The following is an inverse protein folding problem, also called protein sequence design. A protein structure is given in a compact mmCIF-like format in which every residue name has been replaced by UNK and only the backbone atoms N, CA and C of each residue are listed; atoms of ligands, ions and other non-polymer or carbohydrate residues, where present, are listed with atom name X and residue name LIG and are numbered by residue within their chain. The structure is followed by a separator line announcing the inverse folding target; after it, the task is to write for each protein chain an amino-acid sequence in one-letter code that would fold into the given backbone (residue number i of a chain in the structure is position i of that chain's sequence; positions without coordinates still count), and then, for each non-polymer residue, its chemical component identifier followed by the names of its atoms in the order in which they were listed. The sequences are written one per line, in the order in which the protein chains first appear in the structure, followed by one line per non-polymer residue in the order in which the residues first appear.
data_IF_359571328945
#
_entry.id   IF_359571328945
#
_cell.length_a   1.000
_cell.length_b   1.000
_cell.length_c   1.000
_cell.angle_alpha   90.00
_cell.angle_beta   90.00
_cell.angle_gamma   90.00
#
_symmetry.space_group_name_H-M   'P 1'
#
loop_
_entity.id
_entity.type
_entity.pdbx_description
1 polymer ?
#
# COMPACT_ATOMS: atom_id res chain seq x y z
N UNK A 1 -27.58 -31.28 43.90
CA UNK A 1 -26.71 -31.80 42.83
C UNK A 1 -27.11 -32.44 41.39
N UNK A 2 -26.20 -31.85 40.77
CA UNK A 2 -25.85 -32.25 39.24
C UNK A 2 -26.57 -31.07 38.42
N UNK A 3 -25.93 -30.79 37.34
CA UNK A 3 -26.13 -29.98 36.75
C UNK A 3 -26.33 -29.79 35.27
N UNK A 4 -27.12 -29.55 34.31
CA UNK A 4 -27.53 -29.68 32.51
C UNK A 4 -27.11 -28.33 32.40
N UNK A 5 -25.44 -28.09 31.54
CA UNK A 5 -25.11 -27.56 30.88
C UNK A 5 -25.72 -27.41 29.70
N UNK A 6 -26.10 -26.13 28.63
CA UNK A 6 -26.46 -26.24 27.41
C UNK A 6 -25.21 -26.42 26.15
N UNK A 7 -26.10 -26.95 25.28
CA UNK A 7 -25.17 -27.45 24.51
C UNK A 7 -24.06 -26.06 23.72
N UNK A 8 -22.72 -26.46 23.12
CA UNK A 8 -21.97 -25.94 23.09
C UNK A 8 -22.43 -25.60 21.50
N UNK A 9 -22.74 -24.21 20.81
CA UNK A 9 -22.70 -23.88 19.76
C UNK A 9 -20.96 -24.59 18.60
N UNK A 10 -21.59 -25.34 18.15
CA UNK A 10 -20.32 -26.00 16.64
C UNK A 10 -19.83 -24.87 15.80
N UNK A 11 -18.82 -24.83 15.64
CA UNK A 11 -18.14 -23.45 14.74
C UNK A 11 -18.58 -24.64 13.26
N UNK A 12 -19.11 -23.76 12.62
CA UNK A 12 -19.33 -24.20 11.03
C UNK A 12 -18.07 -23.49 10.29
N UNK A 13 -17.93 -25.14 9.50
CA UNK A 13 -16.54 -24.41 8.94
C UNK A 13 -16.48 -23.83 7.74
N UNK A 14 -16.38 -22.87 7.72
CA UNK A 14 -16.83 -21.61 6.86
C UNK A 14 -15.95 -22.04 5.20
N UNK A 15 -16.77 -22.08 4.51
CA UNK A 15 -16.88 -22.85 3.29
C UNK A 15 -15.13 -22.33 2.64
N UNK A 16 -14.59 -23.31 1.87
CA UNK A 16 -12.91 -23.37 1.54
C UNK A 16 -13.05 -22.61 0.35
N UNK A 17 -14.16 -22.04 -0.92
CA UNK A 17 -14.25 -21.72 -1.72
C UNK A 17 -14.46 -20.30 -1.82
N UNK A 18 -14.70 -19.15 -1.12
CA UNK A 18 -14.94 -17.88 -0.34
C UNK A 18 -13.55 -17.22 -1.13
N UNK A 19 -12.48 -18.22 -0.33
CA UNK A 19 -10.87 -17.87 0.10
C UNK A 19 -10.21 -17.52 -1.37
N UNK A 20 -10.90 -18.01 -2.91
CA UNK A 20 -10.46 -17.98 -3.96
C UNK A 20 -10.75 -16.66 -4.90
N UNK A 21 -12.11 -16.59 -5.07
CA UNK A 21 -12.28 -14.62 -5.08
C UNK A 21 -11.67 -13.67 -4.77
N UNK A 22 -11.02 -13.21 -3.27
CA UNK A 22 -10.81 -12.78 -2.79
C UNK A 22 -9.22 -12.61 -2.85
N UNK A 23 -8.45 -13.66 -3.04
CA UNK A 23 -7.07 -13.69 -3.63
C UNK A 23 -6.96 -12.60 -4.70
N UNK A 24 -8.18 -12.65 -5.74
CA UNK A 24 -7.62 -12.33 -7.18
C UNK A 24 -8.13 -10.46 -7.35
N UNK A 25 -8.49 -10.01 -6.43
CA UNK A 25 -8.97 -8.66 -6.27
C UNK A 25 -7.71 -7.89 -5.03
N UNK A 26 -6.65 -8.48 -4.55
CA UNK A 26 -5.60 -7.99 -3.75
C UNK A 26 -4.51 -8.00 -4.83
N UNK A 27 -4.32 -8.87 -5.65
CA UNK A 27 -3.16 -8.90 -6.59
C UNK A 27 -3.14 -7.49 -7.28
N UNK A 28 -4.49 -7.26 -7.63
CA UNK A 28 -4.62 -6.26 -8.85
C UNK A 28 -4.24 -4.73 -8.09
N UNK A 29 -4.80 -4.56 -6.47
CA UNK A 29 -4.35 -3.34 -6.46
C UNK A 29 -2.86 -2.42 -5.95
N UNK A 30 -2.23 -3.47 -5.87
CA UNK A 30 -0.56 -3.62 -5.46
C UNK A 30 -0.29 -3.43 -6.92
N UNK A 31 -0.36 -4.33 -7.99
CA UNK A 31 -0.10 -3.51 -9.55
C UNK A 31 -0.08 -2.43 -10.02
N UNK A 32 -1.56 -2.28 -9.82
CA UNK A 32 -1.89 -0.58 -10.45
C UNK A 32 -1.16 0.94 -9.48
N UNK A 33 -0.66 0.72 -8.80
CA UNK A 33 -0.58 1.96 -8.32
C UNK A 33 0.09 3.31 -8.71
N UNK A 34 1.21 2.93 -9.68
CA UNK A 34 1.99 3.91 -10.41
C UNK A 34 1.32 4.71 -11.15
N UNK A 35 -0.28 4.02 -11.75
CA UNK A 35 -1.77 4.52 -12.54
C UNK A 35 -1.97 5.83 -11.42
N UNK A 36 -2.47 4.82 -10.58
CA UNK A 36 -3.15 5.74 -9.66
C UNK A 36 -2.55 7.26 -9.09
N UNK A 37 -1.11 7.56 -9.13
CA UNK A 37 0.01 8.19 -9.07
C UNK A 37 -0.26 8.77 -9.96
N UNK A 38 -0.46 8.63 -11.40
CA UNK A 38 0.14 9.26 -12.64
C UNK A 38 -1.14 10.42 -12.61
N UNK A 39 -2.61 10.06 -11.94
CA UNK A 39 -3.86 10.80 -12.01
C UNK A 39 -3.57 11.60 -11.17
N UNK A 40 -3.00 11.56 -9.75
CA UNK A 40 -3.23 12.80 -8.81
C UNK A 40 -1.43 13.27 -9.04
N UNK A 41 -0.48 13.31 -9.31
CA UNK A 41 0.98 13.66 -9.58
C UNK A 41 1.15 13.83 -11.31
N UNK A 42 0.25 15.35 -11.65
CA UNK A 42 0.94 15.61 -12.92
C UNK A 42 2.46 15.94 -13.19
N UNK A 43 3.03 16.00 -14.23
CA UNK A 43 3.80 16.18 -15.09
C UNK A 43 4.43 17.83 -14.24
N UNK A 44 3.88 18.52 -14.31
CA UNK A 44 3.75 20.11 -13.96
C UNK A 44 4.46 19.90 -12.24
N UNK A 45 3.55 19.21 -11.40
CA UNK A 45 4.45 19.16 -9.99
C UNK A 45 5.50 18.58 -9.71
N UNK A 46 6.18 18.07 -10.71
CA UNK A 46 7.99 17.88 -10.93
C UNK A 46 8.64 19.27 -11.40
N UNK A 47 10.18 19.50 -10.90
CA UNK A 47 10.61 18.97 -9.28
C UNK A 47 9.94 18.97 -8.43
N UNK A 48 9.79 17.94 -7.53
CA UNK A 48 9.43 17.80 -6.44
C UNK A 48 9.75 17.08 -5.26
N UNK A 49 9.83 17.53 -3.84
CA UNK A 49 10.19 16.64 -2.80
C UNK A 49 9.05 15.74 -1.87
N UNK A 50 9.33 14.76 -1.29
CA UNK A 50 8.65 14.11 -0.84
C UNK A 50 7.03 14.70 -0.09
N UNK A 51 7.72 15.72 0.73
CA UNK A 51 6.55 16.56 1.71
C UNK A 51 5.63 17.18 0.52
N UNK A 52 6.07 17.63 -0.45
CA UNK A 52 5.26 18.30 -1.88
C UNK A 52 4.67 17.05 -2.57
N UNK A 53 5.00 15.94 -2.28
CA UNK A 53 4.19 15.35 -3.17
C UNK A 53 3.38 14.69 -2.27
N UNK A 54 3.55 13.91 -0.86
CA UNK A 54 2.50 13.79 -0.08
C UNK A 54 1.47 14.95 0.14
N UNK A 55 1.82 16.18 0.41
CA UNK A 55 0.54 17.47 0.36
C UNK A 55 -0.40 17.42 -0.95
N UNK A 56 0.00 17.11 -1.78
CA UNK A 56 -0.40 17.01 -3.22
C UNK A 56 -1.14 15.55 -3.12
N UNK A 57 -0.78 14.55 -2.59
CA UNK A 57 -1.50 13.29 -1.91
C UNK A 57 -2.83 13.95 -1.09
N UNK A 58 -2.67 14.79 -0.39
CA UNK A 58 -3.60 15.07 1.08
C UNK A 58 -4.75 15.91 0.24
N UNK A 59 -4.17 16.54 -0.30
CA UNK A 59 -5.00 17.48 -1.23
C UNK A 59 -6.09 16.71 -1.96
N UNK A 60 -5.60 15.84 -2.54
CA UNK A 60 -6.18 14.88 -4.05
C UNK A 60 -7.24 14.10 -3.11
N UNK A 61 -7.21 14.05 -1.65
CA UNK A 61 -7.47 12.63 -1.17
C UNK A 61 -7.74 11.59 -1.77
N UNK A 62 -6.14 11.20 -2.42
CA UNK A 62 -5.06 9.57 -2.63
C UNK A 62 -5.36 9.09 -1.68
N UNK A 63 -5.55 7.94 -1.74
CA UNK A 63 -5.52 6.43 -1.05
C UNK A 63 -4.47 6.72 0.47
N UNK A 64 -4.68 6.26 1.19
CA UNK A 64 -3.87 6.04 2.43
C UNK A 64 -2.62 5.36 1.97
N UNK A 65 -2.62 3.99 1.33
CA UNK A 65 -2.14 3.33 0.61
C UNK A 65 -0.75 3.88 -0.33
N UNK A 66 -1.32 4.81 -0.94
CA UNK A 66 -0.11 5.33 -1.87
C UNK A 66 0.71 6.42 -1.21
N UNK A 67 -0.17 6.76 0.16
CA UNK A 67 0.71 8.07 1.01
C UNK A 67 1.77 7.22 1.72
N UNK A 68 1.57 5.75 2.18
CA UNK A 68 2.22 4.74 2.74
C UNK A 68 3.78 4.40 2.02
N UNK A 69 3.17 3.98 0.73
CA UNK A 69 4.21 3.90 -0.05
C UNK A 69 5.52 5.20 -1.19
N UNK A 70 5.11 6.34 -0.38
CA UNK A 70 5.73 7.36 -0.49
C UNK A 70 6.54 8.44 0.81
N UNK A 71 5.94 7.56 2.01
CA UNK A 71 6.64 7.62 3.12
C UNK A 71 8.06 6.70 3.36
N UNK A 72 8.71 6.11 2.46
CA UNK A 72 9.94 5.07 2.06
C UNK A 72 10.59 6.42 1.29
N UNK A 73 9.82 7.46 0.33
CA UNK A 73 10.96 8.67 -0.10
C UNK A 73 12.08 8.84 0.89
N UNK A 74 13.18 9.38 0.24
CA UNK A 74 14.07 10.42 1.01
C UNK A 74 13.43 11.66 1.06
N UNK A 75 13.34 12.46 2.32
CA UNK A 75 12.91 13.80 2.42
C UNK A 75 14.21 14.85 1.57
N UNK A 76 15.22 14.50 1.33
CA UNK A 76 16.42 15.56 1.20
C UNK A 76 16.36 15.28 -0.18
N UNK A 77 16.04 14.29 -1.18
CA UNK A 77 15.90 14.23 -2.51
C UNK A 77 14.81 14.84 -3.58
N UNK A 78 15.06 15.95 -4.15
CA UNK A 78 14.19 15.95 -5.03
C UNK A 78 14.16 15.21 -6.68
N UNK A 79 12.55 14.72 -6.36
CA UNK A 79 12.29 13.62 -7.99
C UNK A 79 11.91 14.58 -9.08
N UNK A 80 12.64 14.56 -10.27
CA UNK A 80 12.59 15.09 -11.22
C UNK A 80 11.83 14.31 -12.28
N UNK A 81 11.11 13.59 -12.14
CA UNK A 81 9.58 12.73 -12.58
C UNK A 81 8.64 11.64 -11.96
N UNK A 82 7.84 11.72 -12.60
CA UNK A 82 7.29 10.16 -12.11
C UNK A 82 7.54 8.99 -11.87
N UNK A 83 8.55 8.97 -13.05
CA UNK A 83 8.84 7.62 -12.93
C UNK A 83 9.82 7.13 -12.30
N UNK A 84 10.76 8.49 -12.09
CA UNK A 84 11.96 8.61 -11.24
C UNK A 84 11.47 8.38 -9.33
N UNK A 85 10.26 8.74 -9.34
CA UNK A 85 9.23 7.97 -7.80
C UNK A 85 8.84 7.03 -7.87
N UNK A 86 8.54 6.20 -9.12
CA UNK A 86 8.03 4.71 -9.21
C UNK A 86 9.46 4.07 -9.22
N UNK A 87 10.20 4.11 -10.01
CA UNK A 87 11.55 3.44 -9.89
C UNK A 87 12.05 3.18 -8.32
N UNK A 88 12.39 4.46 -7.53
CA UNK A 88 12.70 4.58 -6.18
C UNK A 88 11.58 3.57 -5.11
N UNK A 89 10.35 2.96 -5.35
CA UNK A 89 9.54 2.50 -4.56
C UNK A 89 10.19 1.01 -5.35
N UNK A 90 9.84 0.77 -5.96
CA UNK A 90 10.04 -0.57 -6.81
C UNK A 90 10.94 -0.59 -6.49
N UNK A 91 12.25 -0.26 -6.49
CA UNK A 91 13.85 -0.33 -6.13
C UNK A 91 13.69 -1.22 -4.44
N UNK A 92 12.94 0.12 -3.61
CA UNK A 92 13.06 0.17 -1.87
C UNK A 92 11.96 -1.55 -2.22
N UNK A 93 10.65 -1.68 -2.12
CA UNK A 93 9.96 -3.01 -2.27
C UNK A 93 11.29 -4.21 -2.07
N UNK A 94 12.32 -4.26 -3.40
CA UNK A 94 13.12 -5.69 -3.51
C UNK A 94 14.45 -5.24 -1.86
N UNK A 95 14.44 -4.29 -1.71
CA UNK A 95 15.40 -4.18 -0.53
C UNK A 95 15.21 -4.40 0.88
N UNK A 96 14.04 -4.71 0.81
CA UNK A 96 13.48 -5.23 2.26
C UNK A 96 13.41 -6.69 3.16
N UNK A 97 15.12 -6.78 2.58
CA UNK A 97 15.66 -8.28 2.79
C UNK A 97 16.86 -7.69 3.56
N UNK A 98 17.44 -7.21 5.18
CA UNK A 98 18.31 -7.26 5.85
C UNK A 98 18.96 -6.21 5.50
N UNK A 99 18.81 -4.72 6.72
CA UNK A 99 19.60 -3.84 6.77
C UNK A 99 18.88 -3.72 8.26
N UNK A 100 19.59 -3.99 9.42
CA UNK A 100 19.65 -4.37 10.85
C UNK A 100 21.40 -3.92 10.99
N UNK A 101 21.63 -2.38 11.19
CA UNK A 101 22.76 -1.67 11.65
C UNK A 101 23.05 -2.29 13.19
N UNK A 102 24.06 -2.81 13.77
CA UNK A 102 24.94 -2.42 14.83
C UNK A 102 24.47 -2.68 16.49
#
# INVERSE_FOLDING_TARGET
MTATLPATPTPRPLSRHETRREARRETTHEAHWPEQLSRVLRPTCFPARQDELLATLIRHRAPSHLMWRLTCLPRTRQFGSLAEVVDYVDGHATTGTVAEPV
#
